data_IF_280039905977
#
_entry.id   IF_280039905977
#
_cell.length_a   1.000
_cell.length_b   1.000
_cell.length_c   1.000
_cell.angle_alpha   90.00
_cell.angle_beta   90.00
_cell.angle_gamma   90.00
#
_symmetry.space_group_name_H-M   'P 1'
#
loop_
_entity.id
_entity.type
_entity.pdbx_description
1 polymer ?
#
# COMPACT_ATOMS: atom_id res chain seq x y z
N UNK A 1 31.27 30.25 -12.23
CA UNK A 1 30.35 29.84 -11.03
C UNK A 1 29.83 28.83 -10.80
N UNK A 2 30.54 27.80 -11.06
CA UNK A 2 29.83 26.10 -11.36
C UNK A 2 30.70 25.30 -10.16
N UNK A 3 31.75 25.72 -10.04
CA UNK A 3 31.91 24.65 -8.75
C UNK A 3 31.89 24.29 -7.64
N UNK A 4 30.88 24.84 -6.40
CA UNK A 4 30.49 25.04 -5.34
C UNK A 4 28.87 24.07 -5.20
N UNK A 5 28.29 24.46 -6.72
CA UNK A 5 27.18 23.10 -6.32
C UNK A 5 27.64 21.74 -6.93
N UNK A 6 28.53 21.37 -7.21
CA UNK A 6 29.28 20.50 -7.51
C UNK A 6 29.68 19.56 -6.57
N UNK A 7 30.07 20.24 -5.86
CA UNK A 7 30.75 19.75 -4.24
C UNK A 7 29.86 19.12 -3.25
N UNK A 8 28.82 20.45 -3.18
CA UNK A 8 27.58 20.38 -2.24
C UNK A 8 26.71 19.58 -2.70
N UNK A 9 26.38 19.07 -3.54
CA UNK A 9 25.86 17.45 -4.61
C UNK A 9 26.20 16.65 -4.34
N UNK A 10 27.80 16.36 -4.24
CA UNK A 10 28.38 14.66 -4.10
C UNK A 10 28.40 14.62 -2.68
N UNK A 11 28.61 16.11 -1.98
CA UNK A 11 28.37 15.84 -0.17
C UNK A 11 27.40 14.68 0.09
N UNK A 12 25.95 15.64 -0.67
CA UNK A 12 24.78 15.32 -0.14
C UNK A 12 24.09 13.71 -0.80
N UNK A 13 24.69 13.44 -1.65
CA UNK A 13 24.14 12.31 -2.18
C UNK A 13 25.67 11.24 -1.79
N UNK A 14 26.50 11.66 -1.22
CA UNK A 14 27.21 10.41 -0.03
C UNK A 14 26.75 9.98 1.17
N UNK A 15 26.13 11.39 1.22
CA UNK A 15 25.55 11.28 2.86
C UNK A 15 24.27 10.49 3.22
N UNK A 16 23.74 10.87 1.44
CA UNK A 16 22.73 9.76 1.54
C UNK A 16 22.22 8.14 1.10
N UNK A 17 24.02 8.12 0.69
CA UNK A 17 24.00 6.45 0.06
C UNK A 17 24.92 5.95 1.44
N UNK A 18 25.52 6.85 2.00
CA UNK A 18 25.96 6.00 3.58
C UNK A 18 24.70 5.03 4.07
N UNK A 19 23.70 6.43 4.64
CA UNK A 19 22.36 6.47 5.06
C UNK A 19 21.71 4.90 4.84
N UNK A 20 21.41 4.94 3.23
CA UNK A 20 20.50 3.65 3.03
C UNK A 20 22.07 2.48 3.10
N UNK A 21 23.26 2.38 2.94
CA UNK A 21 23.49 1.51 3.14
C UNK A 21 23.66 0.80 4.75
N UNK A 22 23.84 2.18 5.25
CA UNK A 22 23.79 1.52 7.22
C UNK A 22 22.73 1.10 7.40
N UNK A 23 21.49 1.77 7.16
CA UNK A 23 20.39 1.26 7.99
C UNK A 23 19.02 0.50 6.93
N UNK A 24 19.17 0.48 5.99
CA UNK A 24 18.15 -0.70 4.88
C UNK A 24 18.96 -2.06 5.10
N UNK A 25 17.50 -2.84 5.15
CA UNK A 25 17.80 -4.07 5.72
C UNK A 25 18.57 -4.88 4.61
N UNK A 26 19.32 -5.77 4.31
CA UNK A 26 20.22 -6.44 2.77
C UNK A 26 19.54 -7.78 2.77
N UNK A 27 18.26 -7.88 3.38
CA UNK A 27 17.39 -9.24 2.65
C UNK A 27 16.47 -8.75 1.64
N UNK A 28 16.41 -7.60 1.70
CA UNK A 28 14.93 -6.87 0.62
C UNK A 28 15.88 -6.08 -0.05
N UNK A 29 17.22 -5.44 -0.41
CA UNK A 29 17.85 -5.05 -1.26
C UNK A 29 17.73 -5.35 -2.93
N UNK A 30 17.92 -6.56 -3.49
CA UNK A 30 17.75 -7.05 -4.89
C UNK A 30 16.13 -7.27 -5.01
N UNK A 31 15.23 -6.77 -4.48
CA UNK A 31 13.74 -6.86 -4.63
C UNK A 31 13.46 -5.53 -5.37
N UNK A 32 12.50 -6.21 -6.19
CA UNK A 32 12.04 -5.06 -7.33
C UNK A 32 11.65 -3.78 -6.32
N UNK A 33 11.94 -2.61 -7.54
CA UNK A 33 11.58 -1.25 -6.65
C UNK A 33 12.31 -1.21 -5.41
N UNK A 34 13.07 -1.83 -4.96
CA UNK A 34 14.15 -1.86 -3.49
C UNK A 34 15.10 -0.96 -3.51
N UNK A 35 15.89 -1.05 -4.88
CA UNK A 35 17.14 -0.19 -5.08
C UNK A 35 17.22 0.74 -4.37
N UNK A 36 16.17 2.10 -4.05
CA UNK A 36 15.97 2.88 -3.61
C UNK A 36 14.76 3.60 -4.24
N UNK A 37 14.53 5.10 -3.49
CA UNK A 37 13.37 5.83 -3.90
C UNK A 37 12.92 5.98 -5.03
N UNK A 38 13.97 6.65 -6.03
CA UNK A 38 13.48 7.30 -6.97
C UNK A 38 12.78 6.44 -7.80
N UNK A 39 12.65 5.06 -8.33
CA UNK A 39 11.85 3.99 -9.31
C UNK A 39 10.23 4.34 -8.52
N UNK A 40 9.95 4.64 -7.10
CA UNK A 40 8.52 4.31 -6.56
C UNK A 40 8.08 6.09 -7.20
N UNK A 41 9.28 7.09 -6.48
CA UNK A 41 8.70 8.45 -6.59
C UNK A 41 8.37 8.79 -7.95
N UNK A 42 9.08 7.90 -9.09
CA UNK A 42 8.88 7.73 -10.43
C UNK A 42 7.16 7.69 -10.68
N UNK A 43 6.50 6.32 -10.54
CA UNK A 43 5.57 5.70 -10.80
C UNK A 43 4.35 6.53 -9.97
N UNK A 44 4.36 7.34 -8.44
CA UNK A 44 4.14 8.38 -7.74
C UNK A 44 3.73 9.72 -8.58
N UNK A 45 4.92 10.39 -9.07
CA UNK A 45 4.67 11.36 -9.99
C UNK A 45 4.00 11.47 -11.21
N UNK A 46 4.23 10.39 -11.88
CA UNK A 46 3.16 9.69 -13.36
C UNK A 46 2.05 9.27 -12.91
N UNK A 47 1.66 8.81 -11.71
CA UNK A 47 0.01 8.60 -11.17
C UNK A 47 -0.54 9.88 -10.98
N UNK A 48 0.12 11.10 -9.89
CA UNK A 48 -0.51 12.08 -9.95
C UNK A 48 -0.79 13.16 -11.17
N UNK A 49 0.27 13.14 -11.72
CA UNK A 49 0.25 14.02 -13.01
C UNK A 49 -0.78 12.94 -14.14
N UNK A 50 -1.16 11.87 -14.42
CA UNK A 50 -2.08 11.24 -14.94
C UNK A 50 -3.49 11.39 -14.65
N UNK A 51 -3.31 11.33 -13.26
CA UNK A 51 -5.07 11.72 -12.36
C UNK A 51 -5.17 12.87 -12.03
N UNK A 52 -4.72 13.95 -11.88
CA UNK A 52 -5.05 14.94 -11.90
C UNK A 52 -5.26 15.81 -12.94
N UNK A 53 -4.08 15.78 -14.15
CA UNK A 53 -4.09 16.24 -15.71
C UNK A 53 -3.95 15.48 -16.54
N UNK A 54 -3.48 14.51 -17.11
CA UNK A 54 -3.20 14.24 -18.49
C UNK A 54 -5.00 13.31 -18.74
N UNK A 55 -5.26 12.43 -17.85
CA UNK A 55 -6.42 11.64 -17.68
C UNK A 55 -7.40 12.38 -17.98
N UNK A 56 -7.62 13.41 -16.99
CA UNK A 56 -8.99 14.57 -17.04
C UNK A 56 -9.04 14.61 -18.24
N UNK A 57 -8.12 15.95 -18.72
CA UNK A 57 -7.93 16.14 -19.99
C UNK A 57 -7.97 15.12 -21.73
N UNK A 58 -7.52 14.31 -21.35
CA UNK A 58 -8.00 13.08 -22.35
C UNK A 58 -9.39 13.06 -22.57
N UNK A 59 -9.76 12.65 -21.22
CA UNK A 59 -11.23 12.08 -21.15
C UNK A 59 -12.75 12.97 -21.30
N UNK A 60 -12.02 14.39 -21.45
CA UNK A 60 -12.86 15.80 -21.52
C UNK A 60 -13.89 15.55 -22.42
N UNK A 61 -13.42 15.23 -23.76
CA UNK A 61 -14.02 14.78 -25.12
C UNK A 61 -15.04 13.51 -25.68
N UNK A 62 -14.30 12.67 -24.42
CA UNK A 62 -14.89 11.21 -24.57
C UNK A 62 -15.70 11.20 -24.08
N UNK A 63 -16.69 9.87 -24.06
CA UNK A 63 -17.29 8.77 -23.51
C UNK A 63 -17.15 8.12 -22.29
N UNK A 64 -17.17 8.17 -21.43
CA UNK A 64 -16.76 6.80 -20.21
C UNK A 64 -16.86 5.56 -20.77
N UNK A 65 -15.19 5.22 -20.82
CA UNK A 65 -14.97 3.90 -20.93
C UNK A 65 -16.04 2.64 -20.06
N UNK A 66 -16.63 1.68 -21.05
CA UNK A 66 -17.17 0.49 -20.48
C UNK A 66 -15.81 -0.25 -20.20
N UNK A 67 -15.42 -0.59 -18.97
CA UNK A 67 -14.12 -1.00 -18.16
C UNK A 67 -14.72 -2.67 -17.17
N UNK A 68 -16.34 -2.85 -17.65
CA UNK A 68 -16.63 -3.57 -16.52
C UNK A 68 -15.82 -4.98 -16.48
N UNK A 69 -15.30 -5.59 -17.73
CA UNK A 69 -14.41 -6.67 -17.20
C UNK A 69 -13.40 -6.85 -16.85
N UNK A 70 -12.49 -5.42 -17.21
CA UNK A 70 -11.25 -5.16 -16.44
C UNK A 70 -11.43 -5.04 -15.19
N UNK A 71 -12.65 -4.25 -14.90
CA UNK A 71 -13.20 -3.83 -13.34
C UNK A 71 -12.63 -5.65 -12.13
N UNK A 72 -13.55 -5.90 -12.45
CA UNK A 72 -14.29 -7.38 -12.31
C UNK A 72 -12.87 -8.32 -11.95
N UNK A 73 -12.10 -8.71 -13.08
CA UNK A 73 -10.58 -9.54 -12.82
C UNK A 73 -9.86 -8.45 -12.19
N UNK A 74 -10.17 -7.17 -11.92
CA UNK A 74 -8.89 -6.06 -11.10
C UNK A 74 -9.30 -6.63 -9.68
N UNK A 75 -10.79 -6.58 -9.40
CA UNK A 75 -11.28 -6.97 -7.78
C UNK A 75 -11.33 -8.15 -7.78
N UNK A 76 -11.36 -9.17 -8.45
CA UNK A 76 -10.89 -10.80 -8.27
C UNK A 76 -9.35 -11.00 -7.62
N UNK A 77 -8.62 -10.21 -8.20
CA UNK A 77 -7.03 -10.03 -8.66
C UNK A 77 -6.64 -9.80 -6.91
N UNK A 78 -7.36 -8.84 -6.75
CA UNK A 78 -7.47 -7.75 -5.52
C UNK A 78 -7.75 -8.25 -4.12
N UNK A 79 -8.69 -9.06 -4.42
CA UNK A 79 -9.32 -10.01 -3.12
C UNK A 79 -8.74 -11.10 -3.12
N UNK A 80 -7.35 -11.99 -4.01
CA UNK A 80 -6.89 -12.93 -3.83
C UNK A 80 -5.90 -12.25 -2.99
N UNK A 81 -4.74 -11.35 -3.76
CA UNK A 81 -4.06 -11.06 -3.32
C UNK A 81 -4.15 -10.23 -1.45
N UNK A 82 -4.91 -9.64 -0.97
CA UNK A 82 -5.51 -9.25 -0.10
C UNK A 82 -5.39 -10.91 0.90
N UNK A 83 -6.01 -11.86 0.61
CA UNK A 83 -6.61 -13.31 0.81
C UNK A 83 -4.68 -13.76 1.50
N UNK A 84 -3.82 -13.45 0.33
CA UNK A 84 -2.55 -14.00 0.33
C UNK A 84 -1.77 -13.12 1.30
N UNK A 85 -2.16 -11.84 1.51
CA UNK A 85 -1.45 -11.20 2.22
C UNK A 85 -1.80 -11.46 4.07
N UNK A 86 -3.28 -11.49 3.89
CA UNK A 86 -3.50 -12.22 5.55
C UNK A 86 -2.97 -13.68 6.04
N UNK A 87 -3.14 -14.43 5.28
CA UNK A 87 -2.28 -15.57 5.40
C UNK A 87 -0.75 -16.05 5.56
N UNK A 88 -0.02 -14.99 5.05
CA UNK A 88 1.59 -14.69 5.18
C UNK A 88 1.67 -13.83 5.93
N UNK A 89 0.83 -12.83 6.38
CA UNK A 89 1.18 -12.00 8.08
C UNK A 89 0.61 -13.18 8.88
N UNK A 90 0.13 -13.61 9.06
CA UNK A 90 -0.50 -14.71 9.79
C UNK A 90 0.65 -15.97 10.30
N UNK A 91 0.82 -16.67 9.23
CA UNK A 91 1.53 -18.03 9.67
C UNK A 91 2.85 -17.08 9.36
N UNK A 92 3.35 -15.92 9.02
CA UNK A 92 5.14 -15.51 9.48
C UNK A 92 5.19 -15.62 10.68
N UNK A 93 3.90 -14.96 11.71
CA UNK A 93 3.92 -14.08 12.53
C UNK A 93 2.81 -14.79 13.68
N UNK A 94 1.98 -13.59 13.06
CA UNK A 94 0.60 -12.97 13.80
C UNK A 94 -0.25 -13.84 14.66
N UNK A 95 -0.08 -15.39 13.90
CA UNK A 95 -1.32 -16.65 14.18
C UNK A 95 -0.55 -17.17 15.74
N UNK A 96 0.50 -16.91 16.12
CA UNK A 96 0.99 -18.21 17.16
C UNK A 96 2.14 -17.31 17.83
N UNK A 97 3.12 -16.75 16.91
CA UNK A 97 4.28 -16.51 17.43
C UNK A 97 4.86 -15.18 17.70
N UNK A 98 4.20 -14.08 17.21
CA UNK A 98 4.23 -12.54 17.55
C UNK A 98 3.76 -11.89 18.93
N UNK A 99 3.98 -11.17 19.68
CA UNK A 99 3.36 -10.58 20.76
C UNK A 99 2.72 -8.82 20.32
N UNK A 100 1.66 -9.05 20.62
CA UNK A 100 0.42 -8.18 20.48
C UNK A 100 0.79 -6.63 21.61
N UNK A 101 2.00 -6.99 22.49
CA UNK A 101 2.25 -5.85 23.17
C UNK A 101 3.22 -5.20 22.65
N UNK A 102 3.88 -5.94 22.50
CA UNK A 102 5.54 -5.65 22.06
C UNK A 102 6.35 -6.65 20.80
N UNK A 103 6.40 -6.58 19.51
CA UNK A 103 6.81 -7.22 18.39
C UNK A 103 8.76 -6.25 17.93
N UNK A 104 9.25 -6.96 18.40
CA UNK A 104 10.49 -5.81 17.78
C UNK A 104 11.01 -7.15 16.38
N UNK A 105 11.35 -6.06 15.38
CA UNK A 105 11.44 -6.38 13.77
C UNK A 105 12.97 -7.59 14.14
N UNK A 106 12.58 -9.14 13.78
CA UNK A 106 13.68 -10.14 13.46
C UNK A 106 13.85 -9.74 12.10
N UNK A 107 15.89 -9.43 12.29
CA UNK A 107 16.81 -9.31 11.06
C UNK A 107 17.27 -10.55 10.54
N UNK A 108 17.30 -11.82 11.15
CA UNK A 108 17.61 -12.85 11.37
C UNK A 108 17.75 -13.32 9.86
N UNK A 109 17.84 -14.36 8.90
CA UNK A 109 17.78 -14.87 7.85
C UNK A 109 17.26 -16.09 8.09
N UNK A 110 16.15 -16.09 9.38
CA UNK A 110 15.56 -17.12 9.80
C UNK A 110 14.34 -17.66 8.76
N UNK A 111 13.55 -18.63 8.14
CA UNK A 111 12.45 -18.92 7.11
C UNK A 111 11.66 -17.82 7.74
N UNK A 112 10.93 -17.27 8.73
CA UNK A 112 9.91 -16.77 9.02
C UNK A 112 10.10 -15.75 9.12
N UNK A 113 11.32 -14.91 9.58
CA UNK A 113 11.78 -13.43 9.18
C UNK A 113 11.89 -13.19 7.72
N UNK A 114 12.30 -14.16 6.64
CA UNK A 114 12.36 -14.13 5.65
C UNK A 114 11.15 -14.16 4.79
N UNK A 115 9.55 -14.87 5.42
CA UNK A 115 8.66 -14.70 4.92
C UNK A 115 7.87 -13.54 5.37
N UNK A 116 8.45 -12.92 6.66
CA UNK A 116 7.34 -11.43 6.65
C UNK A 116 8.19 -10.56 6.16
N UNK A 117 9.49 -10.50 5.77
CA UNK A 117 9.87 -9.30 4.69
C UNK A 117 9.29 -9.70 3.57
N UNK A 118 9.09 -10.83 3.14
CA UNK A 118 8.28 -11.02 1.87
C UNK A 118 6.89 -10.77 1.95
N UNK A 119 6.25 -10.54 2.98
CA UNK A 119 4.65 -10.57 2.95
C UNK A 119 4.87 -8.86 3.48
N UNK A 120 5.95 -8.26 4.00
CA UNK A 120 5.87 -6.43 3.80
C UNK A 120 5.66 -6.44 2.39
N UNK A 121 6.86 -6.47 1.84
CA UNK A 121 7.28 -6.79 0.30
C UNK A 121 5.58 -6.82 -0.84
N UNK A 122 5.17 -7.99 -0.62
CA UNK A 122 3.91 -7.75 -1.16
C UNK A 122 3.03 -7.43 -0.94
N UNK A 123 2.78 -6.48 -0.21
CA UNK A 123 1.75 -5.65 0.36
C UNK A 123 2.36 -4.63 0.08
N UNK A 124 3.60 -3.89 0.21
CA UNK A 124 3.88 -2.58 -0.99
C UNK A 124 3.66 -2.96 -2.13
N UNK A 125 4.04 -4.08 -3.00
CA UNK A 125 3.17 -4.12 -4.10
C UNK A 125 1.59 -4.17 -4.29
N UNK A 126 0.82 -4.67 -3.42
CA UNK A 126 -0.41 -4.48 -3.02
C UNK A 126 -0.86 -2.82 -3.59
N UNK A 127 0.00 -2.30 -2.76
CA UNK A 127 -0.55 -0.51 -2.50
C UNK A 127 -0.27 0.05 -3.78
N UNK A 128 1.10 -0.61 -4.72
CA UNK A 128 1.29 -0.03 -5.93
C UNK A 128 -0.10 -0.32 -7.03
N UNK A 129 -0.44 -1.26 -6.54
CA UNK A 129 -1.48 -1.82 -8.07
C UNK A 129 -2.64 -1.44 -7.68
N UNK A 130 -3.09 -1.30 -5.65
CA UNK A 130 -4.06 -0.16 -6.01
C UNK A 130 -4.24 1.01 -6.23
N UNK A 131 -3.01 1.92 -7.00
CA UNK A 131 -3.07 2.95 -7.62
C UNK A 131 -4.09 2.84 -8.98
N UNK A 132 -4.12 1.49 -9.33
CA UNK A 132 -5.03 1.43 -10.61
C UNK A 132 -6.48 2.26 -10.39
N UNK A 133 -7.10 2.12 -9.32
CA UNK A 133 -8.73 2.54 -8.59
C UNK A 133 -8.46 3.88 -9.25
N UNK A 134 -7.79 4.45 -8.65
CA UNK A 134 -8.20 6.28 -9.45
C UNK A 134 -7.99 6.24 -10.97
N UNK A 135 -7.43 5.56 -11.24
CA UNK A 135 -6.86 5.31 -13.06
C UNK A 135 -8.16 4.80 -13.53
N UNK A 136 -8.60 3.79 -13.26
CA UNK A 136 -10.48 3.72 -13.62
C UNK A 136 -11.37 4.58 -13.40
N UNK A 137 -11.36 5.68 -12.19
CA UNK A 137 -12.50 6.85 -11.82
C UNK A 137 -11.83 7.73 -12.85
N UNK A 138 -10.97 7.82 -13.31
CA UNK A 138 -10.54 9.14 -14.10
C UNK A 138 -11.14 8.49 -15.84
N UNK A 139 -10.84 7.09 -15.87
CA UNK A 139 -11.14 6.74 -17.46
C UNK A 139 -12.70 6.34 -17.45
N UNK A 140 -13.46 5.88 -16.25
CA UNK A 140 -14.97 6.71 -16.32
C UNK A 140 -15.90 7.42 -16.10
N UNK A 141 -14.74 8.37 -16.25
CA UNK A 141 -15.44 10.10 -15.43
C UNK A 141 -15.88 9.95 -14.82
N UNK A 142 -15.69 9.59 -13.13
CA UNK A 142 -16.22 9.10 -11.54
C UNK A 142 -15.47 9.68 -10.87
N UNK A 143 -15.33 11.47 -11.44
CA UNK A 143 -14.17 12.30 -10.50
C UNK A 143 -15.22 12.36 -9.09
N UNK A 144 -16.27 12.62 -8.83
CA UNK A 144 -16.55 12.65 -7.29
C UNK A 144 -16.16 11.75 -6.60
N UNK A 145 -15.82 10.28 -6.85
CA UNK A 145 -14.99 9.41 -6.10
C UNK A 145 -13.21 9.68 -5.86
N UNK A 146 -12.90 10.37 -6.67
CA UNK A 146 -11.48 11.21 -6.00
C UNK A 146 -11.34 12.23 -5.18
N UNK A 147 -11.40 11.80 -4.42
CA UNK A 147 -11.52 12.79 -3.00
C UNK A 147 -10.11 12.98 -2.93
N UNK A 148 -10.00 14.67 -2.30
CA UNK A 148 -8.61 14.70 -1.56
C UNK A 148 -7.86 13.44 -0.40
N UNK A 149 -8.69 12.73 0.05
CA UNK A 149 -8.25 11.70 1.05
C UNK A 149 -7.80 10.44 0.34
N UNK A 150 -8.81 10.01 -0.50
CA UNK A 150 -8.42 9.32 -1.21
C UNK A 150 -7.10 8.90 -2.22
N UNK A 151 -7.14 10.30 -2.45
CA UNK A 151 -5.50 10.51 -3.79
C UNK A 151 -4.31 10.56 -2.21
N UNK A 152 -4.86 11.43 -1.35
CA UNK A 152 -3.31 11.51 -0.46
C UNK A 152 -3.30 10.08 0.43
N UNK A 153 -3.91 9.32 0.97
CA UNK A 153 -3.79 8.10 0.51
C UNK A 153 -3.36 6.73 0.16
N UNK A 154 -3.92 6.68 -1.22
CA UNK A 154 -3.04 5.91 -2.69
C UNK A 154 -1.49 6.72 -2.44
N UNK A 155 -1.45 8.13 -2.30
CA UNK A 155 -0.08 8.48 -2.60
C UNK A 155 0.98 8.08 -1.08
N UNK A 156 0.36 8.24 -0.33
CA UNK A 156 1.01 8.35 1.12
C UNK A 156 1.38 6.54 1.21
N UNK A 157 0.39 5.71 1.22
CA UNK A 157 0.40 4.07 1.62
C UNK A 157 1.63 3.51 1.32
N UNK A 158 1.79 4.00 0.13
CA UNK A 158 3.30 3.49 -1.33
C UNK A 158 4.23 3.71 -0.74
N UNK A 159 4.34 4.93 -0.07
CA UNK A 159 5.50 5.35 0.45
C UNK A 159 6.11 5.00 1.71
N UNK A 160 4.97 4.73 3.00
CA UNK A 160 5.08 4.09 4.23
C UNK A 160 5.19 2.51 3.98
N UNK A 161 4.61 2.15 3.24
CA UNK A 161 4.72 0.49 2.93
C UNK A 161 6.25 0.73 1.93
N UNK A 162 6.85 1.54 1.72
CA UNK A 162 8.14 0.93 0.87
C UNK A 162 9.26 0.96 2.13
N UNK A 163 8.91 2.12 2.83
CA UNK A 163 10.04 2.49 3.72
C UNK A 163 9.87 1.11 5.58
N UNK A 164 8.84 0.51 5.04
CA UNK A 164 8.40 -0.59 5.67
C UNK A 164 9.54 -1.53 5.36
N UNK A 165 9.34 -2.30 4.25
CA UNK A 165 9.97 -3.27 2.94
C UNK A 165 11.74 -2.70 3.48
N UNK A 166 11.88 -1.59 3.58
CA UNK A 166 13.66 -1.14 3.38
C UNK A 166 13.89 -0.68 4.76
N UNK A 167 13.14 -0.41 5.68
CA UNK A 167 13.68 -0.40 6.96
C UNK A 167 13.01 -1.61 8.00
N UNK A 168 12.17 -1.70 8.17
CA UNK A 168 11.60 -2.51 9.35
C UNK A 168 10.82 -3.49 8.15
N UNK A 169 11.41 -5.04 7.67
CA UNK A 169 10.38 -5.81 6.89
C UNK A 169 10.17 -6.85 8.26
N UNK A 170 9.51 -6.22 9.15
CA UNK A 170 8.67 -7.39 10.08
C UNK A 170 8.39 -6.46 11.31
N UNK A 171 8.04 -7.40 12.84
CA UNK A 171 7.61 -6.75 13.81
C UNK A 171 6.43 -5.88 13.96
N UNK A 172 6.16 -5.26 15.25
CA UNK A 172 5.00 -4.59 15.56
C UNK A 172 4.23 -4.07 14.47
N UNK A 173 4.47 -3.30 13.47
CA UNK A 173 4.19 -2.66 12.32
C UNK A 173 3.12 -2.93 11.31
N UNK A 174 3.63 -4.55 11.35
CA UNK A 174 3.23 -5.63 10.58
C UNK A 174 1.75 -5.63 10.72
N UNK A 175 1.49 -5.79 12.04
CA UNK A 175 -0.29 -6.12 11.81
C UNK A 175 -1.41 -4.88 11.49
N UNK A 176 -0.79 -3.79 11.15
CA UNK A 176 -1.56 -3.06 10.40
C UNK A 176 -1.54 -3.38 8.93
N UNK A 177 -0.78 -3.99 8.32
CA UNK A 177 -0.73 -4.49 6.70
C UNK A 177 -1.70 -5.69 6.70
N UNK A 178 -1.75 -6.91 8.03
CA UNK A 178 -2.56 -7.82 8.01
C UNK A 178 -3.68 -7.53 8.35
N UNK A 179 -4.25 -6.71 9.28
CA UNK A 179 -5.71 -5.70 9.49
C UNK A 179 -5.85 -5.11 8.24
N UNK A 180 -5.30 -4.56 7.31
CA UNK A 180 -5.58 -3.75 6.44
C UNK A 180 -5.68 -4.47 4.76
N UNK A 181 -4.93 -5.58 4.87
CA UNK A 181 -5.72 -6.43 3.73
C UNK A 181 -6.80 -7.36 3.95
N UNK A 182 -6.99 -7.86 5.68
CA UNK A 182 -8.48 -8.34 5.63
C UNK A 182 -9.81 -7.23 5.40
N UNK A 183 -9.48 -6.01 5.86
CA UNK A 183 -10.70 -5.38 5.31
C UNK A 183 -10.53 -4.79 3.88
N UNK A 184 -9.57 -5.30 2.93
CA UNK A 184 -9.35 -4.84 1.06
C UNK A 184 -9.99 -6.47 1.02
N UNK A 185 -9.62 -7.32 1.66
CA UNK A 185 -10.89 -8.43 1.05
C UNK A 185 -12.23 -8.22 1.10
N UNK A 186 -13.01 -7.09 2.31
CA UNK A 186 -14.66 -7.26 2.71
C UNK A 186 -14.68 -5.65 1.34
N UNK A 187 -13.86 -5.25 1.19
CA UNK A 187 -14.13 -4.03 0.57
C UNK A 187 -13.95 -4.40 -0.86
N UNK A 188 -13.12 -4.82 -1.81
CA UNK A 188 -12.96 -5.73 -2.81
C UNK A 188 -13.86 -5.90 -3.51
N UNK A 189 -14.47 -7.25 -2.38
CA UNK A 189 -15.97 -7.75 -2.30
C UNK A 189 -17.08 -7.19 -2.89
N UNK A 190 -17.28 -6.15 -2.05
CA UNK A 190 -18.17 -4.97 -2.09
C UNK A 190 -18.03 -4.27 -3.50
N UNK A 191 -16.88 -4.14 -3.70
CA UNK A 191 -16.35 -3.38 -5.19
C UNK A 191 -16.90 -4.55 -6.70
N UNK A 192 -16.46 -5.44 -6.19
CA UNK A 192 -16.97 -6.76 -7.19
C UNK A 192 -17.92 -7.23 -7.28
N UNK A 193 -19.11 -7.02 -6.21
CA UNK A 193 -20.68 -7.19 -6.08
C UNK A 193 -21.38 -6.02 -7.14
N UNK A 194 -20.70 -4.35 -6.51
CA UNK A 194 -21.08 -4.00 -6.75
C UNK A 194 -21.07 -3.17 -8.23
N UNK A 195 -20.20 -3.66 -9.12
CA UNK A 195 -19.62 -3.78 -10.59
C UNK A 195 -20.42 -5.09 -11.49
N UNK A 196 -21.30 -6.20 -10.89
CA UNK A 196 -21.63 -6.80 -11.44
C UNK A 196 -23.04 -6.39 -12.23
N UNK A 197 -23.49 -5.54 -11.71
CA UNK A 197 -24.95 -4.74 -12.18
C UNK A 197 -25.83 -4.17 -11.52
N UNK A 198 -26.95 -3.16 -12.11
CA UNK A 198 -28.10 -3.20 -11.00
C UNK A 198 -28.97 -3.90 -10.44
N UNK A 199 -28.88 -5.25 -10.96
CA UNK A 199 -29.67 -6.35 -9.95
C UNK A 199 -29.12 -6.97 -8.78
N UNK A 200 -27.42 -6.80 -8.79
CA UNK A 200 -26.90 -6.92 -7.83
C UNK A 200 -26.73 -5.91 -7.00
N UNK A 201 -26.53 -4.96 -7.04
CA UNK A 201 -26.79 -3.90 -6.36
C UNK A 201 -27.55 -3.66 -5.10
N UNK A 202 -28.41 -3.82 -5.74
CA UNK A 202 -30.06 -3.94 -4.40
C UNK A 202 -30.08 -4.69 -3.59
N UNK A 203 -28.72 -5.52 -3.65
CA UNK A 203 -28.49 -6.57 -2.29
C UNK A 203 -27.23 -5.84 -1.16
N UNK A 204 -27.12 -4.46 -1.84
CA UNK A 204 -25.54 -3.88 -1.22
C UNK A 204 -26.22 -2.96 -0.07
N UNK A 205 -26.81 -3.64 0.43
CA UNK A 205 -27.45 -2.33 1.79
C UNK A 205 -26.27 -2.48 2.92
N UNK A 206 -25.04 -3.34 2.95
CA UNK A 206 -24.57 -2.83 4.11
C UNK A 206 -23.05 -2.32 3.47
N UNK A 207 -23.14 -1.70 2.89
CA UNK A 207 -22.31 -0.37 1.99
C UNK A 207 -21.82 0.49 3.38
N UNK A 208 -22.88 0.67 4.09
CA UNK A 208 -22.53 1.67 5.62
C UNK A 208 -21.27 1.13 6.84
N UNK A 209 -21.42 -0.73 6.46
CA UNK A 209 -21.01 -1.27 7.79
C UNK A 209 -19.50 -1.51 6.99
N UNK A 210 -19.44 -1.36 5.70
CA UNK A 210 -17.77 -1.47 5.40
C UNK A 210 -17.11 -0.10 5.73
N UNK A 211 -18.03 0.23 5.68
CA UNK A 211 -17.31 2.48 5.90
C UNK A 211 -17.16 2.24 7.58
N UNK A 212 -17.88 1.28 8.12
CA UNK A 212 -17.70 1.51 9.88
C UNK A 212 -16.45 0.27 9.56
N UNK A 213 -16.01 -0.61 9.42
CA UNK A 213 -15.59 -1.58 9.83
C UNK A 213 -13.70 -0.42 9.23
N UNK A 214 -13.46 -0.17 8.28
CA UNK A 214 -12.64 0.93 7.82
C UNK A 214 -12.14 1.56 8.82
N UNK A 215 -13.24 2.17 9.63
CA UNK A 215 -13.00 3.68 10.72
C UNK A 215 -12.40 2.53 12.09
N UNK A 216 -13.26 1.44 12.42
CA UNK A 216 -12.95 0.68 13.45
C UNK A 216 -11.16 0.39 13.39
N UNK A 217 -10.91 -0.20 11.82
CA UNK A 217 -9.29 -0.60 11.45
C UNK A 217 -8.85 0.70 12.13
N UNK A 218 -9.01 1.61 11.48
CA UNK A 218 -7.86 2.70 12.06
C UNK A 218 -7.39 2.84 13.57
N UNK A 219 -8.74 2.76 14.02
CA UNK A 219 -8.61 3.02 15.75
C UNK A 219 -8.03 1.58 16.10
N UNK A 220 -8.09 0.12 15.62
CA UNK A 220 -7.47 -0.66 16.35
C UNK A 220 -5.78 -0.51 16.40
N UNK A 221 -5.33 -0.02 15.17
CA UNK A 221 -4.31 0.47 14.51
C UNK A 221 -3.36 1.54 15.24
N UNK A 222 -4.44 1.86 15.20
CA UNK A 222 -3.92 3.26 15.91
C UNK A 222 -3.30 2.93 17.07
N UNK A 223 -4.39 2.73 18.13
CA UNK A 223 -4.30 2.20 19.61
C UNK A 223 -3.24 0.95 19.82
N UNK A 224 -3.16 0.17 18.83
CA UNK A 224 -2.11 -0.96 18.96
C UNK A 224 -0.55 -0.10 18.30
N UNK A 225 -0.44 0.88 17.88
CA UNK A 225 1.10 1.49 17.63
C UNK A 225 1.47 2.28 18.59
N UNK A 226 0.36 2.84 19.34
CA UNK A 226 0.37 3.87 20.36
C UNK A 226 0.61 3.04 21.88
N UNK A 227 0.25 1.73 21.60
CA UNK A 227 0.90 1.46 23.12
C UNK A 227 2.47 1.22 22.93
N UNK A 228 2.90 0.86 21.76
CA UNK A 228 4.72 1.22 21.40
C UNK A 228 5.35 2.18 22.34
N UNK A 229 4.63 3.40 22.18
CA UNK A 229 5.34 4.45 23.25
C UNK A 229 5.65 4.54 24.44
N UNK A 230 4.78 3.24 25.16
CA UNK A 230 4.50 3.09 26.66
C UNK A 230 5.11 1.51 27.08
N UNK A 231 5.63 0.95 25.74
CA UNK A 231 6.47 -0.55 26.14
C UNK A 231 7.53 -0.36 25.76
N UNK A 232 8.73 -0.43 25.95
CA UNK A 232 10.05 -0.57 25.76
C UNK A 232 9.86 -2.24 25.13
N UNK A 233 10.11 -1.74 23.59
CA UNK A 233 11.01 -2.90 22.69
C UNK A 233 12.43 -2.05 22.14
#
# INVERSE_FOLDING_TARGET
MNGANSTFDMSILDSYRKFMERNSDPRTENWWLMSGPGPLLTILATYLYFCNSVGPRYMRDKKPYDLKNVIIIYNVSQILMSVFLVYEGLVAGWWNDYNFSCQPVDYSDSPKARRMAAAVWWYFTAKIIELLDTVFFVLRKKNRQISFLHLYHHFMMPICAWIGVKFLPGGHGTLLGVINSFIHVIMYTYYLISGLGPQYQKYLWWKKHVTTLQLIQFLIIFYHNFTVMFCEC
#
